data_IF_312311194247
#
_entry.id   IF_312311194247
#
_cell.length_a   1.000
_cell.length_b   1.000
_cell.length_c   1.000
_cell.angle_alpha   90.00
_cell.angle_beta   90.00
_cell.angle_gamma   90.00
#
_symmetry.space_group_name_H-M   'P 1'
#
loop_
_entity.id
_entity.type
_entity.pdbx_description
1 polymer ?
#
# COMPACT_ATOMS: atom_id res chain seq x y z
N UNK A 1 -17.04 -2.63 -25.14
CA UNK A 1 -17.76 -2.81 -24.19
C UNK A 1 -17.31 -1.54 -23.95
N UNK A 2 -18.21 -1.44 -22.59
CA UNK A 2 -17.45 -0.10 -21.97
C UNK A 2 -16.72 -0.27 -21.00
N UNK A 3 -15.66 0.36 -20.89
CA UNK A 3 -14.56 0.12 -20.02
C UNK A 3 -15.09 0.44 -18.64
N UNK A 4 -14.30 -0.58 -17.39
CA UNK A 4 -14.72 -0.24 -16.31
C UNK A 4 -14.26 1.05 -15.96
N UNK A 5 -14.17 1.82 -14.58
CA UNK A 5 -14.23 3.22 -14.14
C UNK A 5 -13.28 2.72 -13.28
N UNK A 6 -11.97 3.38 -13.07
CA UNK A 6 -11.63 3.49 -11.34
C UNK A 6 -11.19 4.80 -10.42
N UNK A 7 -12.14 4.98 -9.86
CA UNK A 7 -12.60 6.12 -8.76
C UNK A 7 -11.19 6.11 -7.88
N UNK A 8 -10.65 7.13 -7.69
CA UNK A 8 -9.65 7.73 -6.81
C UNK A 8 -8.32 8.45 -7.35
N UNK A 9 -7.03 8.05 -7.04
CA UNK A 9 -6.04 9.42 -7.23
C UNK A 9 -4.86 8.76 -7.98
N UNK A 10 -4.06 9.50 -8.34
CA UNK A 10 -2.40 9.04 -8.54
C UNK A 10 -1.92 9.14 -6.86
N UNK A 11 -2.16 9.84 -6.20
CA UNK A 11 -1.87 10.18 -4.82
C UNK A 11 -1.67 9.06 -3.56
N UNK A 12 -2.99 7.97 -4.52
CA UNK A 12 -2.60 6.50 -3.63
C UNK A 12 -2.34 5.75 -4.27
N UNK A 13 -1.03 4.86 -3.54
CA UNK A 13 -0.31 3.84 -3.63
C UNK A 13 -1.42 2.39 -4.52
N UNK A 14 -2.63 2.54 -3.63
CA UNK A 14 -3.80 1.67 -3.63
C UNK A 14 -4.10 1.71 -5.29
N UNK A 15 -4.29 2.91 -6.15
CA UNK A 15 -4.95 3.68 -6.94
C UNK A 15 -3.86 3.12 -7.83
N UNK A 16 -2.75 3.13 -7.94
CA UNK A 16 -1.73 3.16 -9.14
C UNK A 16 -1.74 1.50 -8.83
N UNK A 17 -1.84 0.69 -7.74
CA UNK A 17 -1.59 -0.28 -7.89
C UNK A 17 -2.61 -1.06 -8.18
N UNK A 18 -4.19 -1.07 -8.16
CA UNK A 18 -5.10 -1.39 -8.93
C UNK A 18 -4.81 -1.28 -10.11
N UNK A 19 -4.33 -0.09 -10.34
CA UNK A 19 -4.51 0.27 -12.15
C UNK A 19 -3.29 -0.22 -13.06
N UNK A 20 -2.04 -0.67 -12.18
CA UNK A 20 -1.39 -1.66 -12.35
C UNK A 20 -2.14 -2.81 -12.84
N UNK A 21 -2.72 -3.50 -11.51
CA UNK A 21 -3.32 -4.90 -11.88
C UNK A 21 -4.52 -4.55 -13.14
N UNK A 22 -5.40 -3.98 -13.18
CA UNK A 22 -6.20 -3.56 -14.38
C UNK A 22 -5.63 -3.79 -15.81
N UNK A 23 -4.83 -3.16 -15.77
CA UNK A 23 -3.47 -2.98 -17.23
C UNK A 23 -3.31 -4.40 -17.42
N UNK A 24 -2.70 -5.18 -16.14
CA UNK A 24 -2.42 -6.83 -16.84
C UNK A 24 -3.16 -7.41 -16.81
N UNK A 25 -4.54 -7.41 -16.39
CA UNK A 25 -5.36 -8.11 -16.86
C UNK A 25 -5.98 -7.72 -17.94
N UNK A 26 -5.76 -7.22 -18.76
CA UNK A 26 -6.08 -6.56 -20.21
C UNK A 26 -7.99 -6.03 -19.87
N UNK A 27 -8.08 -5.20 -18.50
CA UNK A 27 -9.19 -4.86 -17.88
C UNK A 27 -9.05 -3.40 -18.39
N UNK A 28 -9.95 -2.71 -19.81
CA UNK A 28 -10.05 -1.55 -20.52
C UNK A 28 -10.44 -0.50 -19.03
N UNK A 29 -9.91 0.10 -18.65
CA UNK A 29 -10.58 1.48 -17.17
C UNK A 29 -10.27 2.88 -17.82
N UNK A 30 -11.21 3.48 -17.53
CA UNK A 30 -11.12 5.11 -17.33
C UNK A 30 -10.90 5.35 -16.09
N UNK A 31 -10.43 6.24 -15.53
CA UNK A 31 -9.44 7.15 -14.32
C UNK A 31 -10.77 8.32 -13.89
N UNK A 32 -11.21 8.00 -12.92
CA UNK A 32 -11.93 9.16 -12.53
C UNK A 32 -11.71 9.64 -10.91
N UNK A 33 -11.94 11.11 -10.62
CA UNK A 33 -12.60 11.71 -11.41
C UNK A 33 -11.93 12.64 -12.29
N UNK A 34 -10.72 12.48 -12.53
CA UNK A 34 -9.58 13.19 -13.14
C UNK A 34 -10.73 12.34 -14.77
N UNK A 35 -10.32 13.82 -15.94
CA UNK A 35 -10.82 13.10 -16.88
C UNK A 35 -12.37 13.16 -17.23
N UNK A 36 -13.20 13.65 -16.15
CA UNK A 36 -14.74 13.15 -15.93
C UNK A 36 -15.33 14.68 -16.11
N UNK A 37 -16.59 14.95 -16.40
CA UNK A 37 -17.56 15.93 -16.38
C UNK A 37 -18.04 16.16 -14.80
N UNK A 38 -18.04 16.97 -14.46
CA UNK A 38 -19.40 17.11 -13.09
C UNK A 38 -20.32 16.67 -13.02
N UNK A 39 -21.28 16.34 -13.94
CA UNK A 39 -22.08 15.62 -14.17
C UNK A 39 -21.50 14.36 -13.77
N UNK A 40 -21.31 13.62 -14.78
CA UNK A 40 -20.29 12.42 -14.64
C UNK A 40 -19.75 11.44 -13.25
N UNK A 41 -19.07 12.37 -12.46
CA UNK A 41 -18.26 12.41 -11.45
C UNK A 41 -19.07 12.74 -10.38
N UNK A 42 -20.44 13.37 -10.04
CA UNK A 42 -21.74 13.79 -8.90
C UNK A 42 -22.40 12.45 -8.84
N UNK A 43 -22.73 11.94 -10.03
CA UNK A 43 -23.03 10.63 -10.00
C UNK A 43 -22.85 9.17 -10.24
N UNK A 44 -21.47 9.03 -10.15
CA UNK A 44 -20.68 8.52 -9.56
C UNK A 44 -20.13 8.69 -8.00
N UNK A 45 -19.75 9.30 -7.69
CA UNK A 45 -20.18 10.00 -6.29
C UNK A 45 -21.19 9.58 -5.56
N UNK A 46 -22.12 9.55 -6.13
CA UNK A 46 -23.68 9.62 -5.17
C UNK A 46 -23.38 8.46 -5.41
N UNK A 47 -23.76 7.42 -6.68
CA UNK A 47 -23.83 5.95 -6.47
C UNK A 47 -22.74 5.02 -5.27
N UNK A 48 -21.69 5.60 -4.77
CA UNK A 48 -20.91 5.36 -4.36
C UNK A 48 -21.35 6.09 -3.13
N UNK A 49 -21.81 6.83 -2.71
CA UNK A 49 -22.34 6.93 -1.59
C UNK A 49 -23.74 6.27 -1.21
N UNK A 50 -24.41 5.62 -1.89
CA UNK A 50 -25.32 5.05 -1.88
C UNK A 50 -25.08 3.64 -1.63
N UNK A 51 -24.24 3.12 -2.72
CA UNK A 51 -23.65 1.65 -1.87
C UNK A 51 -23.03 1.46 -0.92
N UNK A 52 -22.39 2.62 -0.25
CA UNK A 52 -21.48 2.55 1.24
C UNK A 52 -22.89 2.27 2.38
N UNK A 53 -23.35 3.15 1.96
CA UNK A 53 -24.54 3.10 2.78
C UNK A 53 -25.89 1.89 3.27
N UNK A 54 -25.80 1.34 2.27
CA UNK A 54 -26.45 0.14 1.70
C UNK A 54 -25.71 -1.23 2.07
N UNK A 55 -24.40 -1.06 2.44
CA UNK A 55 -23.25 -2.29 2.56
C UNK A 55 -23.45 -3.19 1.10
N UNK A 56 -23.34 -2.58 -0.11
CA UNK A 56 -23.46 -3.09 -1.51
C UNK A 56 -22.31 -2.75 -2.41
N UNK A 57 -21.53 -2.17 -1.61
CA UNK A 57 -19.91 -2.61 -2.55
C UNK A 57 -19.01 -3.78 -1.93
N UNK A 58 -18.91 -4.36 -2.83
CA UNK A 58 -18.10 -5.44 -2.73
C UNK A 58 -16.50 -5.89 -2.89
N UNK A 59 -16.31 -6.69 -1.73
CA UNK A 59 -14.89 -7.39 -1.45
C UNK A 59 -14.35 -8.75 -1.94
N UNK A 60 -14.02 -9.23 -2.93
CA UNK A 60 -13.54 -10.29 -2.80
C UNK A 60 -13.01 -11.34 -1.97
N UNK A 61 -12.86 -12.65 -2.10
CA UNK A 61 -14.42 -13.07 -2.10
C UNK A 61 -15.68 -12.94 -1.33
N UNK A 62 -15.09 -12.33 -0.23
CA UNK A 62 -16.35 -12.10 0.42
C UNK A 62 -16.26 -10.87 1.65
N UNK A 63 -16.63 -9.53 1.55
CA UNK A 63 -16.79 -9.13 2.34
C UNK A 63 -17.19 -9.50 3.84
N UNK A 64 -16.54 -9.11 5.26
CA UNK A 64 -16.78 -8.87 6.40
C UNK A 64 -17.56 -8.19 6.67
N UNK A 65 -18.60 -8.48 8.35
CA UNK A 65 -19.22 -7.18 8.96
C UNK A 65 -18.23 -6.39 9.47
N UNK A 66 -16.72 -7.06 9.83
CA UNK A 66 -16.17 -5.57 10.28
C UNK A 66 -15.26 -4.91 9.44
N UNK A 67 -15.10 -4.91 7.79
CA UNK A 67 -14.58 -4.55 6.94
C UNK A 67 -14.91 -2.67 7.12
N UNK A 68 -14.10 -1.76 6.65
CA UNK A 68 -14.58 -0.04 6.69
C UNK A 68 -14.01 -0.08 5.38
N UNK A 69 -14.92 0.82 4.48
CA UNK A 69 -14.34 1.15 3.14
C UNK A 69 -13.42 2.32 3.68
N UNK A 70 -12.33 2.06 2.12
CA UNK A 70 -11.26 2.87 2.16
C UNK A 70 -11.93 4.03 1.83
N UNK A 71 -11.01 5.20 1.32
CA UNK A 71 -11.36 6.62 0.79
C UNK A 71 -11.38 6.55 -0.86
N UNK A 72 -10.45 5.73 -0.98
CA UNK A 72 -10.19 5.62 -2.34
C UNK A 72 -8.57 4.17 -2.45
N UNK A 73 -9.02 3.31 -3.79
CA UNK A 73 -9.98 3.34 -4.72
C UNK A 73 -11.23 2.88 -4.31
N UNK A 74 -11.92 2.88 -6.09
CA UNK A 74 -13.07 1.83 -5.81
C UNK A 74 -12.96 1.28 -7.84
N UNK A 75 -13.43 -0.02 -8.20
CA UNK A 75 -13.49 -0.48 -9.23
C UNK A 75 -14.75 -0.33 -9.54
N UNK A 76 -15.27 0.05 -10.74
CA UNK A 76 -16.88 0.36 -11.38
C UNK A 76 -16.87 -0.85 -12.12
N UNK A 77 -17.55 -1.98 -12.32
CA UNK A 77 -17.77 -2.98 -13.48
C UNK A 77 -18.25 -2.31 -14.32
N UNK A 78 -18.36 -3.23 -15.67
CA UNK A 78 -19.38 -2.38 -16.84
C UNK A 78 -20.49 -3.19 -16.34
N UNK A 79 -20.93 -4.00 -15.45
CA UNK A 79 -22.68 -5.01 -14.85
C UNK A 79 -23.06 -4.24 -13.94
N UNK A 80 -22.48 -3.15 -13.36
CA UNK A 80 -22.76 -2.25 -12.57
C UNK A 80 -22.15 -2.69 -10.81
N UNK A 81 -21.55 -3.32 -10.67
CA UNK A 81 -20.68 -3.72 -9.53
C UNK A 81 -19.90 -2.89 -9.29
N UNK A 82 -19.15 -2.41 -8.22
CA UNK A 82 -18.39 -1.31 -7.03
C UNK A 82 -17.67 -2.21 -6.43
N UNK A 83 -16.80 -2.23 -6.53
CA UNK A 83 -15.36 -3.38 -5.96
C UNK A 83 -14.17 -2.18 -5.32
N UNK A 84 -13.84 -2.73 -3.92
CA UNK A 84 -12.87 -2.19 -3.05
C UNK A 84 -11.90 -3.36 -3.06
N UNK A 85 -11.07 -3.05 -2.20
CA UNK A 85 -9.34 -3.86 -1.67
C UNK A 85 -8.73 -4.16 -2.87
N UNK A 86 -7.56 -3.40 -3.31
CA UNK A 86 -6.97 -3.91 -4.54
C UNK A 86 -6.30 -5.72 -4.41
N UNK A 87 -5.99 -5.89 -2.90
CA UNK A 87 -5.52 -7.47 -2.88
C UNK A 87 -7.19 -8.12 -3.08
N UNK A 88 -8.05 -7.95 -2.96
CA UNK A 88 -9.18 -8.88 -3.64
C UNK A 88 -9.58 -8.70 -4.61
N UNK A 89 -9.81 -7.70 -4.98
CA UNK A 89 -9.70 -7.07 -6.79
C UNK A 89 -8.46 -7.42 -7.79
N UNK A 90 -7.14 -8.01 -7.44
CA UNK A 90 -6.38 -8.95 -8.10
C UNK A 90 -6.56 -10.35 -8.00
N UNK A 91 -7.15 -10.78 -6.84
CA UNK A 91 -8.37 -12.18 -6.75
C UNK A 91 -9.21 -12.54 -8.05
N UNK A 92 -9.61 -11.17 -8.24
CA UNK A 92 -11.21 -11.38 -8.77
C UNK A 92 -10.96 -10.84 -10.26
N UNK A 93 -9.63 -10.53 -10.45
CA UNK A 93 -9.30 -10.12 -12.06
C UNK A 93 -8.63 -11.61 -12.61
N UNK A 94 -8.18 -12.42 -11.80
CA UNK A 94 -7.35 -13.75 -11.66
C UNK A 94 -8.74 -14.95 -11.83
N UNK A 95 -9.95 -14.47 -11.30
CA UNK A 95 -11.22 -15.60 -11.30
C UNK A 95 -12.02 -15.03 -12.30
N UNK A 96 -11.77 -13.76 -13.28
CA UNK A 96 -12.81 -13.46 -14.47
C UNK A 96 -11.74 -12.74 -15.03
N UNK A 97 -10.96 -13.45 -15.96
CA UNK A 97 -10.08 -12.82 -16.87
C UNK A 97 -10.60 -12.08 -18.09
N UNK A 98 -10.66 -10.76 -18.11
CA UNK A 98 -11.04 -9.96 -18.91
C UNK A 98 -10.34 -10.51 -20.43
N UNK A 99 -8.64 -10.93 -20.16
CA UNK A 99 -7.99 -11.16 -21.43
C UNK A 99 -7.37 -12.20 -20.84
N UNK A 100 -6.14 -12.92 -21.69
CA UNK A 100 -5.50 -14.44 -21.63
C UNK A 100 -4.64 -13.60 -20.77
N UNK A 101 -4.41 -12.97 -19.94
CA UNK A 101 -3.12 -12.40 -19.18
C UNK A 101 -2.94 -13.19 -18.04
N UNK A 102 -1.54 -13.64 -17.74
CA UNK A 102 -0.96 -14.45 -16.76
C UNK A 102 -1.69 -14.03 -15.28
N UNK A 103 -1.78 -15.37 -14.57
CA UNK A 103 -2.24 -14.92 -12.95
C UNK A 103 -1.64 -14.23 -12.38
N UNK A 104 -2.32 -13.55 -11.98
CA UNK A 104 -1.58 -11.89 -10.49
C UNK A 104 -1.24 -13.03 -9.41
N UNK A 105 -1.61 -13.42 -8.95
CA UNK A 105 -1.46 -14.33 -7.89
C UNK A 105 -0.64 -15.56 -7.95
N UNK A 106 0.47 -16.55 -8.11
CA UNK A 106 0.92 -17.51 -8.05
C UNK A 106 -0.06 -18.93 -8.05
N UNK A 107 0.05 -19.88 -8.87
CA UNK A 107 -0.59 -20.62 -8.62
C UNK A 107 -0.09 -21.99 -7.62
N UNK A 108 1.64 -21.83 -7.77
CA UNK A 108 2.54 -22.87 -6.90
C UNK A 108 2.04 -22.15 -5.04
N UNK A 109 1.98 -22.65 -4.53
CA UNK A 109 1.40 -22.29 -2.65
C UNK A 109 2.41 -21.80 -2.49
N UNK A 110 3.50 -22.30 -2.36
CA UNK A 110 4.88 -21.56 -1.82
C UNK A 110 5.19 -20.18 -2.19
N UNK A 111 4.86 -19.81 -3.80
CA UNK A 111 5.26 -18.85 -4.32
C UNK A 111 3.85 -18.06 -4.07
N UNK A 112 3.17 -18.40 -4.32
CA UNK A 112 1.44 -17.46 -3.76
C UNK A 112 1.84 -17.03 -2.34
N UNK A 113 2.09 -18.07 -1.53
CA UNK A 113 2.22 -17.58 0.00
C UNK A 113 3.47 -16.09 0.23
N UNK A 114 4.46 -16.26 -0.87
CA UNK A 114 5.63 -15.06 -0.52
C UNK A 114 5.28 -13.82 -1.37
N UNK A 115 4.34 -14.11 -2.49
CA UNK A 115 3.87 -12.96 -3.45
C UNK A 115 2.87 -12.26 -2.50
N UNK A 116 2.20 -13.07 -1.46
CA UNK A 116 0.97 -12.20 -0.14
C UNK A 116 2.01 -11.92 0.53
N UNK A 117 2.48 -12.37 1.47
CA UNK A 117 3.65 -11.68 2.30
C UNK A 117 4.60 -10.98 2.01
N UNK A 118 5.04 -10.45 0.78
CA UNK A 118 5.74 -9.18 0.13
C UNK A 118 4.93 -8.18 -0.37
N UNK A 119 3.69 -8.80 -0.61
CA UNK A 119 2.59 -7.73 -1.18
C UNK A 119 1.93 -6.62 0.64
N UNK A 120 1.26 -7.72 1.52
CA UNK A 120 1.08 -6.91 2.43
C UNK A 120 1.65 -6.17 3.36
N UNK A 121 3.35 -6.91 3.13
CA UNK A 121 4.63 -6.11 4.08
C UNK A 121 4.53 -4.93 3.48
N UNK A 122 4.14 -4.36 1.90
CA UNK A 122 4.83 -3.21 1.06
C UNK A 122 3.71 -2.37 1.43
N UNK A 123 1.93 -2.96 1.07
CA UNK A 123 0.55 -2.47 1.41
C UNK A 123 0.48 -1.63 3.15
N UNK A 124 1.35 -2.18 4.01
CA UNK A 124 0.80 -1.91 5.41
C UNK A 124 2.10 -0.93 6.07
N UNK A 125 3.46 -1.56 5.84
CA UNK A 125 4.85 -0.95 5.87
C UNK A 125 5.24 0.22 5.12
N UNK A 126 5.12 -0.44 3.66
CA UNK A 126 5.51 0.44 2.51
C UNK A 126 4.71 1.61 2.63
N UNK A 127 3.42 1.61 2.74
CA UNK A 127 2.62 2.74 2.92
C UNK A 127 2.96 3.72 3.84
N UNK A 128 3.66 3.69 4.89
CA UNK A 128 4.26 4.06 5.90
C UNK A 128 5.26 5.10 5.21
N UNK A 129 6.30 4.52 4.72
CA UNK A 129 7.76 4.64 4.07
C UNK A 129 7.01 6.08 3.00
N UNK A 130 6.13 5.85 1.89
CA UNK A 130 5.63 6.69 1.37
C UNK A 130 5.39 8.00 1.39
N UNK A 131 4.28 7.63 2.10
CA UNK A 131 3.80 9.07 3.11
C UNK A 131 4.71 10.25 3.83
N UNK A 132 5.73 9.27 4.65
CA UNK A 132 6.71 10.06 4.68
C UNK A 132 7.76 10.51 3.64
N UNK A 133 8.31 9.87 3.36
CA UNK A 133 8.88 10.72 2.07
C UNK A 133 8.14 11.63 1.24
N UNK A 134 7.00 11.58 1.36
CA UNK A 134 6.22 12.65 0.83
C UNK A 134 5.97 13.65 1.43
N UNK A 135 5.78 13.71 2.70
CA UNK A 135 5.55 14.70 4.07
C UNK A 135 6.49 15.58 4.51
N UNK A 136 7.70 14.52 4.75
CA UNK A 136 8.68 14.74 5.66
C UNK A 136 9.99 14.91 4.65
N UNK A 137 10.09 13.73 3.72
CA UNK A 137 11.74 14.21 2.94
C UNK A 137 11.04 14.96 1.89
N UNK A 138 10.34 15.13 0.95
CA UNK A 138 9.56 15.78 0.14
C UNK A 138 8.54 17.42 0.66
N UNK A 139 9.04 17.68 1.74
CA UNK A 139 7.91 18.45 2.94
C UNK A 139 8.54 19.94 1.86
N UNK A 140 9.11 20.35 1.54
CA UNK A 140 10.00 21.85 1.26
C UNK A 140 9.36 22.05 -0.66
N UNK A 141 9.37 20.83 -1.54
CA UNK A 141 9.23 20.68 -2.58
C UNK A 141 7.64 20.20 -3.21
N UNK A 142 7.14 19.54 -2.90
CA UNK A 142 6.35 18.43 -2.92
C UNK A 142 4.93 19.64 -3.52
N UNK A 143 3.75 19.14 -4.37
CA UNK A 143 2.78 20.06 -4.75
C UNK A 143 1.33 18.44 -4.84
N UNK A 144 1.62 17.60 -4.02
CA UNK A 144 0.58 16.95 -3.90
C UNK A 144 -1.06 17.25 -3.92
N UNK A 145 -1.06 18.63 -2.86
CA UNK A 145 -2.48 19.21 -2.84
C UNK A 145 -3.01 19.71 -3.77
N UNK A 146 -2.15 20.33 -4.57
CA UNK A 146 -2.74 21.25 -5.98
C UNK A 146 -2.60 20.10 -7.27
N UNK A 147 -2.09 18.92 -7.23
CA UNK A 147 -2.58 17.56 -7.90
C UNK A 147 -3.77 16.79 -7.91
N UNK A 148 -3.96 16.74 -6.55
CA UNK A 148 -4.98 16.49 -5.76
C UNK A 148 -6.47 17.31 -6.30
N UNK A 149 -6.38 18.84 -5.73
CA UNK A 149 -7.35 19.71 -6.53
C UNK A 149 -7.45 19.92 -8.07
N UNK A 150 -6.58 19.37 -8.73
CA UNK A 150 -6.89 19.32 -10.64
C UNK A 150 -7.17 17.92 -10.56
N UNK A 151 -6.96 16.66 -9.93
CA UNK A 151 -7.71 15.72 -10.31
C UNK A 151 -9.44 15.71 -10.04
N UNK A 152 -9.62 16.45 -9.17
CA UNK A 152 -10.88 16.46 -8.60
C UNK A 152 -11.24 18.14 -9.37
N UNK A 153 -11.15 18.57 -9.70
CA UNK A 153 -11.65 19.74 -10.57
C UNK A 153 -13.23 19.98 -11.08
N UNK A 154 -13.18 18.60 -11.57
CA UNK A 154 -14.69 18.82 -11.78
C UNK A 154 -15.80 18.71 -10.91
N UNK A 155 -15.59 18.47 -9.65
CA UNK A 155 -16.23 18.69 -8.54
C UNK A 155 -15.81 19.80 -7.69
N UNK A 156 -14.67 20.75 -8.11
CA UNK A 156 -14.08 21.47 -7.24
C UNK A 156 -13.63 22.99 -7.82
N UNK A 157 -14.65 23.78 -7.61
CA UNK A 157 -14.77 25.12 -8.47
C UNK A 157 -13.51 25.49 -8.23
N UNK A 158 -13.21 26.71 -9.32
CA UNK A 158 -11.59 26.83 -9.27
C UNK A 158 -11.45 27.04 -8.35
N UNK A 159 -11.99 28.53 -7.84
CA UNK A 159 -11.62 28.99 -6.56
C UNK A 159 -11.40 28.36 -5.33
N UNK A 160 -12.28 27.82 -5.18
CA UNK A 160 -11.76 26.60 -4.22
C UNK A 160 -10.92 25.38 -4.13
N UNK A 161 -10.03 25.25 -5.23
CA UNK A 161 -9.25 24.80 -5.08
C UNK A 161 -7.90 24.63 -4.45
N UNK A 162 -7.07 26.21 -3.99
CA UNK A 162 -5.96 26.09 -3.46
C UNK A 162 -6.56 25.77 -1.81
N UNK A 163 -7.65 26.19 -1.73
CA UNK A 163 -7.80 25.86 -0.46
C UNK A 163 -8.20 24.09 0.12
N UNK A 164 -8.40 23.77 -1.08
CA UNK A 164 -8.80 21.99 -0.98
C UNK A 164 -7.11 21.33 -1.13
N UNK A 165 -6.43 22.34 -1.75
CA UNK A 165 -4.93 21.76 -1.87
C UNK A 165 -4.69 21.67 -0.18
N UNK A 166 -4.67 22.81 0.52
CA UNK A 166 -4.03 23.30 1.73
C UNK A 166 -4.31 22.13 3.15
N UNK A 167 -5.96 22.44 2.76
CA UNK A 167 -6.37 21.36 3.33
C UNK A 167 -6.18 19.89 3.48
N UNK A 168 -6.15 19.15 2.04
CA UNK A 168 -5.60 17.77 2.04
C UNK A 168 -4.38 17.94 2.54
N UNK A 169 -3.30 18.98 2.30
CA UNK A 169 -1.86 18.96 2.77
C UNK A 169 -2.03 19.01 4.06
N UNK A 170 -2.45 19.98 4.75
CA UNK A 170 -2.79 19.58 6.47
C UNK A 170 -3.02 18.79 7.43
N UNK A 171 -4.13 17.99 6.25
CA UNK A 171 -4.61 16.42 7.05
C UNK A 171 -3.68 15.32 6.48
N UNK A 172 -3.49 15.35 5.54
CA UNK A 172 -2.23 14.52 5.36
C UNK A 172 -0.72 14.75 6.38
N UNK A 173 -0.28 15.83 6.37
CA UNK A 173 0.76 15.89 7.51
C UNK A 173 0.31 15.48 9.20
N UNK A 174 -0.88 16.12 9.07
CA UNK A 174 -1.29 15.74 10.85
C UNK A 174 -1.28 13.96 10.93
N UNK A 175 -1.53 13.25 10.10
CA UNK A 175 -2.00 11.81 9.86
C UNK A 175 -0.72 11.38 9.93
N UNK A 176 0.48 11.88 9.68
CA UNK A 176 1.55 11.12 9.97
C UNK A 176 1.80 10.21 11.25
N UNK A 177 1.93 10.85 12.41
CA UNK A 177 1.78 9.81 13.48
C UNK A 177 0.78 8.84 13.87
N UNK A 178 -0.13 8.67 12.65
CA UNK A 178 -0.87 7.50 12.48
C UNK A 178 -0.55 6.61 11.70
N UNK A 179 0.27 6.62 10.79
CA UNK A 179 0.74 6.40 9.81
C UNK A 179 2.21 5.90 9.87
N UNK A 180 2.78 5.72 11.86
CA UNK A 180 4.10 5.29 12.37
C UNK A 180 4.90 6.51 12.08
N UNK A 181 4.86 7.59 11.30
CA UNK A 181 5.70 9.16 11.15
C UNK A 181 5.65 9.24 12.28
N UNK A 182 6.53 9.61 12.98
CA UNK A 182 6.37 10.55 14.47
C UNK A 182 7.65 11.27 14.74
N UNK A 183 8.04 12.42 14.52
CA UNK A 183 9.06 13.45 14.74
C UNK A 183 9.28 13.27 16.07
N UNK A 184 10.97 13.70 16.57
CA UNK A 184 11.50 13.79 17.55
C UNK A 184 11.11 15.26 17.99
N UNK A 185 10.66 15.01 19.87
CA UNK A 185 9.92 16.91 19.73
C UNK A 185 10.83 17.96 19.65
N UNK A 186 12.38 17.61 19.59
CA UNK A 186 13.24 18.76 19.55
C UNK A 186 13.21 19.10 17.91
N UNK A 187 12.50 18.32 16.91
CA UNK A 187 12.83 18.73 15.93
C UNK A 187 12.21 19.83 15.23
N UNK A 188 13.33 20.41 14.71
CA UNK A 188 13.06 21.92 14.11
C UNK A 188 12.69 21.73 12.86
N UNK A 189 11.61 22.13 12.34
CA UNK A 189 11.35 22.89 10.68
C UNK A 189 11.89 23.89 9.85
N UNK A 190 12.47 23.92 8.83
CA UNK A 190 13.14 25.12 7.90
C UNK A 190 11.85 25.28 7.76
N UNK A 191 11.31 26.74 7.41
CA UNK A 191 9.86 27.34 6.85
C UNK A 191 9.90 26.18 5.48
N UNK A 192 8.69 25.52 5.70
CA UNK A 192 8.33 25.41 4.27
C UNK A 192 6.43 24.98 3.65
N UNK A 193 6.43 24.84 3.08
CA UNK A 193 5.43 25.11 1.94
C UNK A 193 3.82 24.78 2.71
N UNK A 194 3.87 23.52 3.60
CA UNK A 194 2.72 22.68 4.48
C UNK A 194 3.24 22.70 5.90
N UNK A 195 1.76 22.33 6.67
CA UNK A 195 2.21 22.21 7.53
C UNK A 195 3.17 21.77 8.01
N UNK A 196 3.61 21.41 9.61
CA UNK A 196 5.15 20.23 10.24
C UNK A 196 4.29 19.16 10.40
N UNK A 197 5.23 18.39 10.47
CA UNK A 197 5.20 16.68 10.32
C UNK A 197 5.13 17.14 11.99
N UNK A 198 4.28 16.17 12.53
CA UNK A 198 4.45 16.69 14.39
C UNK A 198 4.76 15.87 14.38
N UNK A 199 5.51 15.99 16.01
CA UNK A 199 5.68 14.99 17.31
C UNK A 199 4.15 14.20 17.80
N UNK A 200 4.38 13.62 18.80
CA UNK A 200 3.18 13.05 19.07
C UNK A 200 3.68 12.59 20.92
N UNK A 201 3.25 13.47 21.79
CA UNK A 201 3.32 13.05 23.26
C UNK A 201 3.20 11.40 23.27
N UNK A 202 4.05 11.13 24.40
CA UNK A 202 4.41 9.57 24.46
C UNK A 202 4.54 8.47 23.20
N UNK A 203 5.06 8.96 22.41
CA UNK A 203 5.06 7.86 21.24
C UNK A 203 6.36 8.56 20.99
N UNK A 204 7.81 7.05 20.95
CA UNK A 204 9.01 7.12 20.25
C UNK A 204 9.04 8.24 18.83
N UNK A 205 9.92 8.83 18.48
CA UNK A 205 10.48 9.00 17.02
C UNK A 205 10.77 7.89 16.25
N UNK A 206 10.18 7.99 14.91
CA UNK A 206 10.36 6.65 14.34
C UNK A 206 10.95 7.23 13.31
N UNK A 207 11.14 8.59 12.57
CA UNK A 207 11.65 9.24 10.80
C UNK A 207 12.75 8.61 10.65
N UNK A 208 14.09 8.57 11.64
CA UNK A 208 15.24 7.98 11.21
C UNK A 208 15.46 6.45 10.58
N UNK A 209 14.05 5.63 11.49
CA UNK A 209 14.06 4.18 11.39
C UNK A 209 13.54 4.17 10.14
N UNK A 210 12.16 4.98 9.86
CA UNK A 210 11.39 4.98 9.16
C UNK A 210 12.81 5.00 7.76
N UNK A 211 13.02 6.23 7.17
CA UNK A 211 14.46 5.98 6.40
C UNK A 211 15.19 5.54 5.90
N UNK A 212 15.74 4.82 7.22
CA UNK A 212 16.35 3.24 7.61
C UNK A 212 15.71 2.15 6.32
N UNK A 213 14.81 1.65 7.12
CA UNK A 213 13.93 0.98 6.55
C UNK A 213 13.15 1.26 4.91
N UNK A 214 13.23 2.36 4.46
CA UNK A 214 13.37 2.88 3.67
C UNK A 214 14.38 2.14 2.55
N UNK A 215 15.74 2.79 2.93
CA UNK A 215 16.86 2.41 1.94
C UNK A 215 16.92 1.20 1.88
N UNK A 216 16.59 0.60 2.85
CA UNK A 216 17.10 -1.02 2.82
C UNK A 216 15.77 -1.81 1.94
N UNK A 217 14.81 -1.43 1.64
CA UNK A 217 13.70 -1.94 1.01
C UNK A 217 14.26 -1.28 -0.19
N UNK A 218 14.89 -0.39 -0.87
CA UNK A 218 15.14 0.43 -2.36
C UNK A 218 16.10 -0.51 -2.40
N UNK A 219 17.38 -0.76 -2.16
CA UNK A 219 18.96 -1.36 -2.41
C UNK A 219 18.25 -2.70 -2.25
N UNK A 220 17.56 -3.57 -1.63
CA UNK A 220 16.88 -4.58 -1.79
C UNK A 220 16.40 -5.10 -3.13
N UNK A 221 15.55 -3.79 -3.77
CA UNK A 221 14.76 -3.93 -4.96
C UNK A 221 15.60 -3.89 -5.99
N UNK A 222 16.56 -2.95 -5.57
CA UNK A 222 17.26 -2.70 -7.15
C UNK A 222 18.57 -3.72 -6.95
N UNK A 223 18.84 -4.60 -6.31
CA UNK A 223 19.75 -5.67 -5.92
C UNK A 223 18.82 -7.02 -7.32
N UNK A 224 17.59 -6.78 -6.54
CA UNK A 224 16.89 -8.29 -7.25
C UNK A 224 16.53 -7.94 -8.52
N UNK A 225 16.17 -6.53 -8.98
CA UNK A 225 15.66 -6.05 -10.26
C UNK A 225 17.07 -6.00 -11.34
N UNK A 226 17.92 -6.52 -10.77
CA UNK A 226 19.68 -6.45 -11.54
C UNK A 226 19.79 -7.57 -11.76
N UNK A 227 19.07 -9.00 -11.68
CA UNK A 227 18.71 -10.25 -11.84
C UNK A 227 17.87 -10.60 -12.29
N UNK A 228 16.91 -9.99 -12.16
CA UNK A 228 15.43 -10.87 -12.86
C UNK A 228 14.64 -9.64 -13.47
N UNK A 229 13.44 -9.74 -13.94
CA UNK A 229 12.62 -8.27 -14.53
C UNK A 229 11.89 -8.10 -13.76
N UNK A 230 11.13 -8.95 -12.23
CA UNK A 230 9.87 -8.22 -11.57
C UNK A 230 10.58 -9.32 -10.00
N UNK A 231 9.62 -8.96 -9.13
CA UNK A 231 10.00 -9.75 -7.37
C UNK A 231 10.25 -11.12 -7.68
N UNK A 232 9.08 -11.86 -8.56
CA UNK A 232 8.80 -13.31 -8.35
C UNK A 232 9.46 -13.93 -9.55
N UNK A 233 10.61 -13.10 -10.63
CA UNK A 233 11.09 -14.38 -11.85
C UNK A 233 10.53 -13.20 -13.19
N UNK A 234 10.25 -13.71 -14.06
CA UNK A 234 10.00 -13.10 -15.64
C UNK A 234 8.66 -12.68 -15.95
N UNK A 235 8.26 -12.50 -15.01
CA UNK A 235 6.23 -11.40 -15.14
C UNK A 235 5.72 -11.23 -14.40
N UNK A 236 5.34 -10.26 -14.32
CA UNK A 236 4.76 -9.49 -13.30
C UNK A 236 3.45 -10.05 -12.28
N UNK A 237 3.70 -9.29 -11.17
CA UNK A 237 2.52 -10.37 -9.84
C UNK A 237 2.19 -9.17 -8.98
N UNK A 238 1.61 -9.42 -8.65
CA UNK A 238 0.44 -8.79 -7.50
C UNK A 238 1.48 -8.13 -6.42
N UNK A 239 2.72 -8.95 -5.82
CA UNK A 239 3.96 -8.04 -5.30
C UNK A 239 4.28 -6.93 -5.83
N UNK A 240 4.49 -7.13 -7.32
CA UNK A 240 5.23 -6.02 -8.24
C UNK A 240 4.08 -4.96 -8.26
N UNK A 241 2.91 -5.26 -8.58
CA UNK A 241 2.06 -4.44 -8.16
C UNK A 241 2.31 -3.34 -7.23
N UNK A 242 2.05 -3.88 -5.62
CA UNK A 242 2.71 -3.52 -4.62
C UNK A 242 3.22 -2.37 -4.59
N UNK A 243 5.18 -2.77 -4.87
CA UNK A 243 5.91 -2.13 -4.83
C UNK A 243 5.80 -0.67 -5.53
N UNK A 244 5.30 -1.85 -7.08
CA UNK A 244 4.92 0.00 -7.88
C UNK A 244 4.01 1.03 -7.27
N UNK A 245 2.71 0.58 -6.64
CA UNK A 245 1.88 1.18 -6.20
C UNK A 245 2.49 2.09 -4.96
N UNK A 246 3.30 1.92 -3.71
CA UNK A 246 3.70 2.39 -3.06
C UNK A 246 5.01 3.36 -3.48
N UNK A 247 5.68 3.08 -4.32
CA UNK A 247 6.84 3.73 -4.66
C UNK A 247 7.54 4.48 -6.07
N UNK A 248 6.14 4.19 -6.29
CA UNK A 248 5.75 4.92 -8.14
C UNK A 248 4.58 6.03 -7.77
N UNK A 249 3.97 5.98 -6.27
CA UNK A 249 3.55 7.33 -5.99
C UNK A 249 4.81 8.40 -5.48
N UNK A 250 5.91 8.10 -5.13
CA UNK A 250 6.55 9.44 -5.08
C UNK A 250 7.71 9.96 -6.10
N UNK A 251 7.33 8.91 -7.71
CA UNK A 251 7.77 9.38 -8.32
C UNK A 251 7.69 10.86 -9.06
N UNK A 252 6.65 11.52 -8.74
CA UNK A 252 5.93 12.80 -8.39
C UNK A 252 6.50 13.73 -7.06
N UNK A 253 7.08 13.48 -6.42
CA UNK A 253 7.32 14.20 -4.95
C UNK A 253 8.97 14.60 -5.30
N UNK A 254 9.26 15.60 -5.43
CA UNK A 254 10.57 15.62 -6.35
C UNK A 254 12.18 15.34 -5.50
N UNK A 255 11.92 16.06 -4.24
CA UNK A 255 12.99 15.40 -3.40
C UNK A 255 13.30 14.01 -2.84
N UNK A 256 12.34 12.69 -2.98
CA UNK A 256 11.63 11.61 -3.09
C UNK A 256 12.30 10.87 -4.36
N UNK A 257 12.27 11.62 -5.25
CA UNK A 257 12.22 11.09 -6.62
C UNK A 257 13.75 11.13 -7.11
N UNK A 258 14.27 12.31 -6.46
CA UNK A 258 15.84 12.60 -6.64
C UNK A 258 16.65 11.63 -5.56
N UNK A 259 16.47 11.37 -4.38
CA UNK A 259 17.08 10.20 -3.63
C UNK A 259 17.37 8.55 -4.46
N UNK A 260 15.40 8.23 -4.68
CA UNK A 260 15.18 7.52 -5.31
C UNK A 260 16.43 6.93 -6.60
N UNK A 261 16.23 7.97 -7.64
CA UNK A 261 17.31 8.33 -8.79
C UNK A 261 18.32 7.80 -8.67
N UNK A 262 19.33 8.54 -7.42
CA UNK A 262 20.81 8.59 -7.43
C UNK A 262 20.75 7.67 -6.35
N UNK A 263 19.96 6.76 -6.02
CA UNK A 263 20.23 5.38 -4.89
C UNK A 263 20.17 4.04 -5.68
N UNK A 264 19.22 3.94 -6.37
CA UNK A 264 18.45 2.70 -6.95
C UNK A 264 17.93 3.25 -8.55
N UNK A 265 18.61 3.33 -9.37
CA UNK A 265 18.00 3.97 -10.68
C UNK A 265 17.38 2.62 -11.45
N UNK A 266 18.75 1.13 -11.27
CA UNK A 266 17.22 0.91 -11.71
C UNK A 266 16.07 0.27 -11.32
N UNK A 267 15.70 0.50 -9.88
CA UNK A 267 14.60 0.10 -9.92
C UNK A 267 13.43 1.54 -10.25
N UNK A 268 14.09 2.74 -9.90
CA UNK A 268 13.61 3.73 -10.74
C UNK A 268 12.80 3.49 -12.05
N UNK A 269 14.08 3.10 -13.23
CA UNK A 269 13.40 2.77 -14.26
C UNK A 269 12.57 2.08 -14.46
N UNK A 270 12.54 0.51 -13.65
CA UNK A 270 11.69 -0.27 -13.45
C UNK A 270 10.11 0.53 -13.26
N UNK A 271 10.00 0.76 -12.45
CA UNK A 271 8.36 2.11 -11.64
C UNK A 271 8.29 2.52 -12.93
N UNK A 272 9.15 3.86 -13.35
CA UNK A 272 8.55 4.50 -15.02
C UNK A 272 7.92 3.31 -16.10
N UNK A 273 8.66 2.15 -16.21
CA UNK A 273 8.32 0.93 -17.03
C UNK A 273 6.82 0.63 -16.76
N UNK A 274 6.34 0.27 -15.73
CA UNK A 274 5.19 0.14 -14.87
C UNK A 274 3.96 1.38 -15.15
N UNK A 275 4.59 2.14 -14.79
CA UNK A 275 3.88 3.48 -14.92
C UNK A 275 3.54 4.02 -16.30
N UNK A 276 4.19 3.42 -17.34
CA UNK A 276 4.36 3.62 -18.76
C UNK A 276 3.79 2.03 -19.56
N UNK A 277 2.72 1.22 -18.81
CA UNK A 277 2.33 0.09 -19.06
C UNK A 277 3.22 -0.98 -19.44
N UNK A 278 4.43 -1.34 -19.57
CA UNK A 278 5.20 -1.95 -19.92
C UNK A 278 5.34 -3.38 -19.30
N UNK A 279 4.36 -3.76 -18.32
CA UNK A 279 4.26 -5.09 -17.21
C UNK A 279 2.99 -5.52 -18.39
N UNK A 280 2.84 -5.23 -18.75
CA UNK A 280 1.48 -5.66 -19.85
C UNK A 280 1.69 -6.52 -20.70
N UNK A 281 0.95 -7.98 -21.17
CA UNK A 281 1.77 -9.40 -21.59
C UNK A 281 3.32 -9.78 -20.96
N UNK A 282 3.41 -9.71 -19.90
CA UNK A 282 4.74 -10.23 -19.68
C UNK A 282 4.36 -11.75 -19.16
N UNK A 283 5.51 -12.58 -19.50
CA UNK A 283 5.24 -14.33 -19.24
C UNK A 283 6.45 -14.89 -19.16
N UNK A 284 6.43 -16.04 -18.94
CA UNK A 284 7.77 -16.80 -18.31
C UNK A 284 7.37 -17.15 -17.00
N UNK A 285 8.74 -17.48 -16.34
CA UNK A 285 8.80 -18.81 -15.17
C UNK A 285 8.80 -17.50 -13.94
N UNK A 286 7.87 -17.92 -13.00
CA UNK A 286 7.94 -17.45 -11.89
C UNK A 286 9.00 -18.52 -10.76
N UNK A 287 9.86 -18.08 -10.18
CA UNK A 287 11.16 -18.66 -9.16
C UNK A 287 11.58 -17.53 -7.88
N UNK A 288 11.59 -18.50 -6.95
CA UNK A 288 12.15 -17.41 -5.54
C UNK A 288 13.91 -17.35 -5.69
N UNK A 289 14.32 -16.04 -6.35
CA UNK A 289 15.50 -15.98 -6.81
C UNK A 289 16.42 -15.97 -5.20
N UNK A 290 17.57 -16.13 -5.20
CA UNK A 290 18.39 -16.04 -3.49
C UNK A 290 18.42 -14.22 -3.59
N UNK A 291 18.27 -13.46 -4.52
CA UNK A 291 18.62 -12.08 -4.24
C UNK A 291 17.52 -11.72 -3.69
N UNK A 292 16.07 -12.38 -3.61
CA UNK A 292 15.06 -11.70 -2.88
C UNK A 292 15.29 -11.66 -0.98
N UNK A 293 16.10 -12.28 -0.61
CA UNK A 293 16.60 -12.27 0.45
C UNK A 293 16.55 -11.46 1.23
N UNK A 294 17.48 -10.16 1.13
CA UNK A 294 17.44 -9.30 1.85
C UNK A 294 15.61 -8.01 1.75
N UNK A 295 15.50 -8.61 0.65
CA UNK A 295 13.67 -8.22 0.70
C UNK A 295 13.15 -8.82 1.80
N UNK A 296 13.11 -10.02 2.29
CA UNK A 296 12.50 -11.10 2.89
C UNK A 296 13.13 -10.90 4.06
N UNK A 297 14.16 -10.53 4.66
CA UNK A 297 14.67 -10.59 5.70
C UNK A 297 14.56 -8.62 6.01
N UNK A 298 14.11 -7.78 5.35
CA UNK A 298 13.06 -6.37 5.44
C UNK A 298 12.27 -6.32 6.35
N UNK A 299 10.95 -7.75 5.07
CA UNK A 299 9.85 -8.28 5.90
C UNK A 299 9.74 -8.48 7.25
N UNK A 300 10.66 -9.31 7.64
CA UNK A 300 10.61 -9.83 8.73
C UNK A 300 10.96 -8.87 9.76
N UNK A 301 11.68 -7.96 9.54
CA UNK A 301 12.28 -6.89 10.77
C UNK A 301 10.85 -5.66 11.03
N UNK A 302 10.49 -5.41 9.99
CA UNK A 302 9.70 -4.21 9.86
C UNK A 302 8.17 -4.45 9.37
N UNK A 303 7.85 -5.76 9.40
CA UNK A 303 6.48 -6.16 9.24
C UNK A 303 5.61 -6.90 10.25
N UNK A 304 6.36 -7.79 10.15
CA UNK A 304 6.72 -9.38 11.36
C UNK A 304 5.85 -8.79 12.53
N UNK A 305 7.26 -7.99 13.06
CA UNK A 305 7.21 -7.46 14.64
C UNK A 305 5.67 -6.40 14.86
N UNK A 306 5.87 -5.58 13.76
CA UNK A 306 3.99 -4.79 13.88
C UNK A 306 3.16 -5.87 13.90
N UNK A 307 2.72 -6.88 12.91
CA UNK A 307 1.57 -7.73 13.10
C UNK A 307 1.57 -8.09 14.30
N UNK A 308 2.74 -9.08 14.14
CA UNK A 308 2.43 -9.67 16.16
C UNK A 308 1.80 -8.87 17.05
N UNK A 309 2.68 -7.79 16.89
CA UNK A 309 2.07 -6.83 18.29
C UNK A 309 0.41 -6.33 18.33
N UNK A 310 0.25 -5.86 16.82
CA UNK A 310 -0.71 -5.45 16.74
C UNK A 310 -1.93 -6.75 16.73
N UNK A 311 -1.91 -7.94 16.56
CA UNK A 311 -2.25 -9.16 16.44
C UNK A 311 -2.42 -9.56 18.50
N UNK A 312 -1.34 -9.36 18.82
CA UNK A 312 -1.55 -9.52 20.57
C UNK A 312 -2.36 -7.97 21.63
N UNK A 313 -2.26 -7.52 20.87
CA UNK A 313 -3.08 -6.01 21.73
C UNK A 313 -4.25 -6.24 21.07
N UNK A 314 -4.86 -6.80 19.91
CA UNK A 314 -5.99 -7.08 20.03
C UNK A 314 -6.92 -7.89 20.64
N UNK A 315 -6.25 -8.67 21.58
CA UNK A 315 -6.83 -9.54 22.92
C UNK A 315 -7.64 -8.77 23.45
N UNK A 316 -7.00 -7.76 23.81
CA UNK A 316 -7.68 -6.26 24.71
C UNK A 316 -8.81 -5.45 24.42
N UNK A 317 -9.08 -5.51 23.11
CA UNK A 317 -9.54 -4.30 22.45
C UNK A 317 -11.28 -4.65 22.14
N UNK A 318 -11.97 -3.96 23.17
CA UNK A 318 -13.68 -3.63 23.27
C UNK A 318 -13.74 -3.60 21.24
N UNK A 319 -14.87 -5.06 21.19
CA UNK A 319 -15.55 -4.43 19.75
C UNK A 319 -16.44 -3.75 19.34
N UNK A 320 -17.17 -2.93 20.70
CA UNK A 320 -17.99 -1.49 20.34
C UNK A 320 -17.16 -0.78 20.56
N UNK A 321 -15.63 -0.56 20.73
CA UNK A 321 -14.95 1.16 20.49
C UNK A 321 -14.57 1.74 19.36
N UNK A 322 -14.21 2.31 19.43
CA UNK A 322 -13.65 3.26 18.00
C UNK A 322 -12.36 2.43 17.41
N UNK A 323 -12.33 2.88 16.23
CA UNK A 323 -11.73 1.81 15.40
C UNK A 323 -10.65 2.40 14.86
N UNK A 324 -9.57 2.10 14.90
CA UNK A 324 -8.38 2.49 14.06
C UNK A 324 -7.82 4.08 13.88
N UNK A 325 -7.91 4.82 13.18
CA UNK A 325 -7.57 6.09 13.29
C UNK A 325 -8.17 6.83 14.34
N UNK A 326 -9.52 6.56 14.18
CA UNK A 326 -10.51 7.28 15.21
C UNK A 326 -10.03 6.55 16.83
N UNK A 327 -10.00 5.59 17.04
CA UNK A 327 -9.17 5.04 18.52
C UNK A 327 -8.27 5.78 18.64
N UNK A 328 -6.81 5.90 17.43
CA UNK A 328 -5.75 6.80 17.68
C UNK A 328 -6.07 7.80 18.17
N UNK A 329 -6.71 9.31 17.64
CA UNK A 329 -7.01 10.33 17.97
C UNK A 329 -7.81 10.21 19.38
N UNK A 330 -8.57 9.54 19.95
CA UNK A 330 -8.78 9.55 21.60
C UNK A 330 -7.91 8.96 22.31
N UNK A 331 -6.68 8.57 21.79
CA UNK A 331 -5.58 7.91 22.53
C UNK A 331 -6.20 6.22 23.31
N UNK A 332 -6.75 5.93 22.53
CA UNK A 332 -7.57 4.21 23.01
C UNK A 332 -6.91 3.08 21.86
N UNK A 333 -7.01 2.14 22.46
CA UNK A 333 -5.92 0.91 21.83
C UNK A 333 -5.14 0.89 21.50
N UNK A 334 -4.09 1.73 22.17
CA UNK A 334 -2.60 1.99 21.89
C UNK A 334 -1.50 0.94 22.69
N UNK A 335 -0.60 0.10 21.84
CA UNK A 335 0.03 -0.59 21.86
C UNK A 335 1.99 -0.03 21.91
N UNK A 336 2.66 -0.78 22.86
CA UNK A 336 3.98 -0.73 22.47
C UNK A 336 4.59 -1.56 21.80
N UNK A 337 5.53 -1.59 21.32
CA UNK A 337 6.59 -2.70 20.86
C UNK A 337 7.87 -2.25 20.66
N UNK A 338 8.73 -3.37 20.50
CA UNK A 338 9.74 -3.25 19.92
C UNK A 338 10.24 -2.77 18.57
N UNK A 339 10.27 -2.01 17.93
CA UNK A 339 10.28 -2.58 16.38
C UNK A 339 12.12 -1.60 15.39
N UNK A 340 12.49 -2.69 15.28
CA UNK A 340 13.79 -2.70 14.39
C UNK A 340 14.79 -2.46 16.19
N UNK A 341 14.89 -2.74 16.84
CA UNK A 341 15.47 -2.49 18.22
C UNK A 341 15.31 -1.86 19.04
N UNK A 342 14.07 -0.72 18.88
CA UNK A 342 13.65 0.26 19.74
C UNK A 342 12.82 0.46 19.48
N UNK A 343 11.76 0.84 21.19
CA UNK A 343 10.68 1.09 21.27
C UNK A 343 9.39 2.13 20.18
N UNK A 344 8.80 1.44 20.30
CA UNK A 344 7.88 2.24 19.21
C UNK A 344 6.33 2.02 19.73
N UNK A 345 5.20 2.86 19.08
CA UNK A 345 3.96 2.92 19.38
C UNK A 345 3.00 2.83 18.55
N UNK A 346 2.13 2.11 18.41
CA UNK A 346 0.72 2.32 17.24
C UNK A 346 -0.33 1.78 18.11
N UNK A 347 -1.75 2.10 16.85
CA UNK A 347 -2.94 1.81 17.59
C UNK A 347 -3.35 0.24 17.05
N UNK A 348 -4.15 -0.23 17.36
CA UNK A 348 -4.81 -1.82 17.04
C UNK A 348 -5.54 -0.91 15.73
N UNK A 349 -4.80 -1.56 14.57
CA UNK A 349 -5.62 -1.44 13.25
C UNK A 349 -6.08 -2.70 13.55
N UNK A 350 -7.39 -2.73 13.25
CA UNK A 350 -8.08 -4.17 12.64
C UNK A 350 -8.60 -4.64 11.51
N UNK A 351 -8.06 -3.69 10.60
CA UNK A 351 -7.85 -3.73 8.91
C UNK A 351 -6.91 -5.08 9.11
N UNK A 352 -5.84 -4.70 9.56
CA UNK A 352 -4.54 -5.50 9.80
C UNK A 352 -4.58 -6.61 10.37
N UNK A 353 -5.57 -7.21 11.25
CA UNK A 353 -5.93 -8.50 12.23
C UNK A 353 -6.41 -9.52 11.07
N UNK A 354 -7.19 -9.13 9.84
CA UNK A 354 -7.69 -10.31 9.00
C UNK A 354 -6.69 -10.78 8.12
N UNK A 355 -5.63 -9.70 7.28
CA UNK A 355 -4.37 -9.93 6.54
C UNK A 355 -3.56 -10.73 7.58
N UNK A 356 -3.32 -10.71 8.71
CA UNK A 356 -2.20 -11.17 9.65
C UNK A 356 -2.73 -12.75 9.64
N UNK A 357 -4.38 -13.17 10.18
CA UNK A 357 -4.97 -14.40 9.91
C UNK A 357 -4.92 -15.32 8.87
N UNK A 358 -4.72 -14.55 7.48
CA UNK A 358 -4.78 -15.02 6.38
C UNK A 358 -3.33 -15.44 6.07
N UNK A 359 -1.92 -14.55 6.28
CA UNK A 359 -0.98 -14.76 6.02
C UNK A 359 -0.94 -16.40 7.13
N UNK A 360 -0.79 -16.07 8.42
CA UNK A 360 -0.76 -17.32 8.96
C UNK A 360 -1.46 -18.46 8.55
N UNK A 361 -2.68 -18.32 7.91
CA UNK A 361 -3.61 -19.66 7.50
C UNK A 361 -2.51 -20.01 6.47
N UNK A 362 -2.36 -19.32 5.47
CA UNK A 362 -1.61 -20.15 4.41
C UNK A 362 -0.25 -20.32 4.38
N UNK A 363 0.45 -19.90 5.54
CA UNK A 363 1.86 -20.18 6.14
C UNK A 363 1.62 -21.83 7.04
N UNK A 364 0.87 -21.83 7.66
CA UNK A 364 0.29 -23.44 8.13
C UNK A 364 0.09 -24.29 7.10
N UNK A 365 -0.82 -23.54 5.71
CA UNK A 365 -1.25 -25.06 4.93
C UNK A 365 0.03 -25.59 3.80
N UNK A 366 1.61 -24.96 4.41
CA UNK A 366 1.84 -24.94 3.37
C UNK A 366 3.19 -26.45 3.91
N UNK A 367 3.47 -26.55 2.77
CA UNK A 367 4.41 -28.45 3.18
C UNK A 367 6.07 -28.16 4.40
N UNK A 368 6.28 -28.86 4.89
CA UNK A 368 7.45 -28.72 5.67
C UNK A 368 8.29 -28.43 4.81
N UNK A 369 8.54 -29.13 3.64
CA UNK A 369 9.53 -28.68 2.47
C UNK A 369 9.02 -27.37 1.98
N UNK A 370 8.32 -26.92 1.46
CA UNK A 370 7.92 -25.54 1.39
C UNK A 370 8.73 -24.45 2.64
N UNK A 371 8.38 -24.63 3.94
CA UNK A 371 8.57 -24.10 4.39
C UNK A 371 9.78 -23.70 5.06
N UNK A 372 10.84 -24.92 4.72
CA UNK A 372 12.62 -24.77 4.76
C UNK A 372 12.64 -24.22 3.79
N UNK A 373 12.74 -24.16 2.88
CA UNK A 373 12.87 -22.86 1.69
C UNK A 373 13.16 -21.32 2.21
N UNK A 374 12.27 -20.71 2.81
CA UNK A 374 11.96 -19.65 3.72
C UNK A 374 13.21 -18.95 4.83
N UNK A 375 13.72 -19.90 5.81
CA UNK A 375 14.61 -19.58 6.29
C UNK A 375 16.27 -19.45 5.72
N UNK A 376 15.90 -20.55 4.32
CA UNK A 376 17.22 -20.91 3.40
C UNK A 376 17.24 -19.67 2.68
N UNK A 377 16.47 -19.37 2.39
CA UNK A 377 16.28 -18.13 1.58
C UNK A 377 16.76 -16.31 2.43
N UNK A 378 15.82 -16.19 3.35
CA UNK A 378 16.37 -14.97 4.24
C UNK A 378 17.64 -14.98 4.97
N UNK A 379 18.22 -16.21 5.02
CA UNK A 379 18.92 -17.02 6.30
C UNK A 379 18.93 -16.86 7.88
N UNK A 380 17.82 -16.36 7.99
CA UNK A 380 17.28 -16.26 9.26
C UNK A 380 15.66 -16.81 10.02
N UNK A 381 15.85 -17.73 10.73
CA UNK A 381 14.34 -18.56 11.29
C UNK A 381 13.14 -17.57 11.02
N UNK A 382 12.21 -17.97 10.44
CA UNK A 382 11.02 -17.23 10.40
C UNK A 382 9.88 -18.24 11.65
N UNK A 383 8.51 -17.91 11.64
CA UNK A 383 8.06 -18.04 12.65
C UNK A 383 7.57 -18.99 13.44
N UNK A 384 7.85 -19.37 14.65
CA UNK A 384 7.40 -20.83 15.16
C UNK A 384 6.54 -21.73 14.77
N UNK A 385 5.43 -20.01 14.78
CA UNK A 385 3.72 -20.53 14.88
C UNK A 385 3.52 -20.72 13.34
N UNK A 386 4.16 -20.78 12.54
CA UNK A 386 3.97 -21.17 11.05
C UNK A 386 4.04 -22.28 10.99
N UNK A 387 4.59 -23.35 11.68
CA UNK A 387 5.34 -24.63 11.88
C UNK A 387 4.52 -25.37 12.46
N UNK A 388 3.15 -25.02 13.41
CA UNK A 388 2.43 -25.26 14.37
C UNK A 388 0.80 -25.33 14.04
#
# INVERSE_FOLDING_TARGET
MKPALLWGSELSPFFLKLEALCQHAGLPTERRPDGGTALENLRLMTRLRIAQTRRTVKRWPSAQPDDEYPLVPYLFTADGDIHYDSSGIAAWLDARPPAAAEPLIPREPLLAFVCKLIEEALDEVGLYLVHHHRWVVSRGDNDAGERLAREFRSLVPGFAQPLIAESFSQRQTRRLPYLFSVAPDSKRWSPGRWADPPARAGFPATHRRLEQSWDELVDAAERLLSQQPYLLGERFTLADAALYGQLGMNLSDPSSERRLHERAPRLRGWLGAIAAGRHVDTHGELRLHPDLAPLLAWVQRDFIPLMRANAAAAASVSPRGPRNEAAFKRGRDLFEFAWRDAPARSVVKRFQLRTWSELCAQARALSAQDLAVLPMLSGEAWLPEWQA
#
